data_IF_959527479776
#
_entry.id   IF_959527479776
#
_cell.length_a   1.000
_cell.length_b   1.000
_cell.length_c   1.000
_cell.angle_alpha   90.00
_cell.angle_beta   90.00
_cell.angle_gamma   90.00
#
_symmetry.space_group_name_H-M   'P 1'
#
loop_
_entity.id
_entity.type
_entity.pdbx_description
1 polymer ?
#
# COMPACT_ATOMS: atom_id res chain seq x y z
N UNK A 1 18.96 9.81 20.12
CA UNK A 1 18.51 8.77 18.96
C UNK A 1 18.62 6.92 19.72
N UNK A 2 17.53 6.92 20.59
CA UNK A 2 17.79 6.06 21.40
C UNK A 2 17.45 4.19 20.93
N UNK A 3 18.27 3.85 21.75
CA UNK A 3 18.38 1.81 21.31
C UNK A 3 16.98 1.27 21.37
N UNK A 4 15.67 1.54 21.84
CA UNK A 4 14.99 1.24 21.84
C UNK A 4 13.85 1.41 20.52
N UNK A 5 14.22 2.55 20.01
CA UNK A 5 13.65 2.52 18.69
C UNK A 5 14.27 1.79 17.57
N UNK A 6 15.60 1.45 17.76
CA UNK A 6 16.30 0.73 17.04
C UNK A 6 15.84 -0.61 17.53
N UNK A 7 15.83 -1.38 18.24
CA UNK A 7 15.51 -2.74 19.10
C UNK A 7 13.68 -2.56 18.20
N UNK A 8 12.90 -1.80 18.07
CA UNK A 8 11.72 -2.05 17.90
C UNK A 8 11.83 -1.82 15.77
N UNK A 9 12.59 -1.20 15.64
CA UNK A 9 12.80 -1.56 13.84
C UNK A 9 12.93 -2.41 13.36
N UNK A 10 14.17 -3.11 14.25
CA UNK A 10 14.41 -4.58 13.97
C UNK A 10 13.50 -5.85 13.75
N UNK A 11 12.90 -5.10 15.12
CA UNK A 11 11.35 -6.36 15.25
C UNK A 11 10.66 -6.07 14.35
N UNK A 12 10.25 -5.23 13.76
CA UNK A 12 9.23 -5.06 12.95
C UNK A 12 10.09 -5.69 11.45
N UNK A 13 10.75 -5.34 11.06
CA UNK A 13 11.36 -6.31 10.25
C UNK A 13 11.54 -7.90 10.16
N UNK A 14 11.69 -8.08 11.02
CA UNK A 14 12.04 -9.67 11.72
C UNK A 14 10.21 -10.32 11.60
N UNK A 15 9.31 -9.77 11.74
CA UNK A 15 7.98 -10.00 11.36
C UNK A 15 7.19 -9.78 10.22
N UNK A 16 8.25 -8.83 9.46
CA UNK A 16 7.82 -8.66 7.82
C UNK A 16 8.28 -9.55 7.25
N UNK A 17 9.50 -10.49 7.54
CA UNK A 17 10.04 -11.40 6.89
C UNK A 17 9.33 -12.72 6.96
N UNK A 18 8.91 -13.28 8.71
CA UNK A 18 8.26 -14.22 8.32
C UNK A 18 6.52 -14.01 7.99
N UNK A 19 6.04 -13.53 8.47
CA UNK A 19 4.77 -12.96 7.14
C UNK A 19 4.99 -13.56 5.65
N UNK A 20 6.36 -13.01 5.17
CA UNK A 20 6.18 -13.28 3.77
C UNK A 20 7.09 -14.46 3.77
N UNK A 21 7.06 -15.54 4.55
CA UNK A 21 7.96 -17.00 4.77
C UNK A 21 6.75 -17.59 4.90
N UNK A 22 6.06 -17.16 5.96
CA UNK A 22 4.55 -18.03 5.89
C UNK A 22 3.41 -17.95 4.68
N UNK A 23 3.41 -16.67 4.10
CA UNK A 23 2.39 -16.89 2.96
C UNK A 23 3.12 -17.62 1.45
N UNK A 24 4.31 -17.66 1.97
CA UNK A 24 4.87 -18.75 0.71
C UNK A 24 4.93 -20.31 0.85
N UNK A 25 4.71 -20.63 1.88
CA UNK A 25 3.94 -21.84 2.56
C UNK A 25 3.24 -22.02 3.27
N UNK A 26 1.95 -20.77 1.98
CA UNK A 26 0.39 -21.31 2.18
C UNK A 26 0.09 -21.29 3.50
N UNK A 27 0.64 -20.82 4.53
CA UNK A 27 0.18 -20.98 6.03
C UNK A 27 0.07 -19.01 6.59
N UNK A 28 -1.14 -18.51 5.22
CA UNK A 28 -1.75 -17.18 5.86
C UNK A 28 -2.40 -17.20 7.00
N UNK A 29 -3.13 -18.40 7.78
CA UNK A 29 -3.88 -18.52 8.80
C UNK A 29 -2.79 -17.80 10.38
N UNK A 30 -1.43 -18.53 10.12
CA UNK A 30 -0.35 -18.37 10.96
C UNK A 30 0.09 -16.57 10.89
N UNK A 31 0.54 -15.97 9.70
CA UNK A 31 0.93 -14.87 9.49
C UNK A 31 -0.30 -13.74 10.29
N UNK A 32 -1.87 -13.90 9.84
CA UNK A 32 -3.09 -13.25 10.57
C UNK A 32 -2.46 -13.57 12.25
N UNK A 33 -2.12 -14.80 12.68
CA UNK A 33 -2.07 -14.88 14.09
C UNK A 33 -0.61 -13.93 14.69
N UNK A 34 0.05 -14.15 14.08
CA UNK A 34 1.50 -12.97 14.87
C UNK A 34 0.85 -11.57 14.27
N UNK A 35 0.24 -11.42 13.33
CA UNK A 35 -0.08 -10.26 13.22
C UNK A 35 -1.36 -9.32 14.19
N UNK A 36 -2.17 -10.39 14.50
CA UNK A 36 -3.26 -9.70 15.55
C UNK A 36 -2.33 -9.51 17.22
N UNK A 37 -1.43 -10.58 17.23
CA UNK A 37 -0.20 -10.68 18.60
C UNK A 37 0.55 -10.41 18.89
N UNK A 38 0.88 -9.30 17.87
CA UNK A 38 2.46 -8.44 17.74
C UNK A 38 2.78 -7.25 16.82
N UNK A 39 1.37 -7.04 16.14
CA UNK A 39 1.66 -5.99 15.39
C UNK A 39 0.38 -4.71 14.92
N UNK A 40 -0.91 -5.42 14.88
CA UNK A 40 -1.91 -4.89 14.95
C UNK A 40 -2.76 -4.40 16.11
N UNK A 41 -1.94 -4.51 16.94
CA UNK A 41 -2.46 -3.48 18.32
C UNK A 41 -2.24 -1.70 18.18
N UNK A 42 -0.90 -1.43 17.36
CA UNK A 42 -0.60 -0.06 17.16
C UNK A 42 -0.40 0.13 15.50
N UNK A 43 -0.97 0.70 14.78
CA UNK A 43 -1.15 0.82 13.70
C UNK A 43 -0.63 1.92 13.24
N UNK A 44 -0.62 3.10 14.50
CA UNK A 44 0.25 4.34 14.08
C UNK A 44 1.49 3.96 13.79
N UNK A 45 2.30 2.97 14.57
CA UNK A 45 3.60 2.60 14.71
C UNK A 45 4.00 1.87 13.18
N UNK A 46 3.20 0.66 12.79
CA UNK A 46 3.11 0.26 11.93
C UNK A 46 3.38 1.13 10.45
N UNK A 47 4.65 0.44 9.56
CA UNK A 47 5.08 0.80 8.32
C UNK A 47 3.84 0.33 6.88
N UNK A 48 4.08 1.36 6.32
CA UNK A 48 2.60 1.19 5.30
C UNK A 48 3.09 0.18 4.62
N UNK A 49 4.21 -0.79 4.42
CA UNK A 49 4.97 -1.51 3.84
C UNK A 49 4.54 -2.82 4.27
N UNK A 50 4.17 -2.59 5.46
CA UNK A 50 3.70 -3.86 6.08
C UNK A 50 2.29 -3.92 6.12
N UNK A 51 1.42 -3.07 6.40
CA UNK A 51 0.08 -2.94 6.01
C UNK A 51 0.18 -3.34 4.53
N UNK A 52 0.43 -3.20 3.72
CA UNK A 52 0.17 -3.26 1.97
C UNK A 52 0.98 -4.88 2.07
N UNK A 53 1.43 -5.39 2.79
CA UNK A 53 1.98 -7.08 2.98
C UNK A 53 0.82 -7.88 3.41
N UNK A 54 -0.23 -6.94 4.68
CA UNK A 54 -0.78 -7.89 4.99
C UNK A 54 -2.25 -8.30 4.41
N UNK A 55 -2.36 -6.92 3.51
CA UNK A 55 -3.81 -6.49 2.81
C UNK A 55 -3.44 -7.57 1.44
N UNK A 56 -1.80 -7.64 0.74
CA UNK A 56 -1.77 -8.60 0.12
C UNK A 56 -1.88 -9.80 0.23
N UNK A 57 -1.76 -10.46 1.33
CA UNK A 57 -1.92 -11.68 1.93
C UNK A 57 -3.54 -12.49 2.22
N UNK A 58 -4.09 -11.12 3.19
CA UNK A 58 -5.44 -11.73 2.99
C UNK A 58 -6.16 -11.45 1.40
N UNK A 59 -5.55 -10.39 0.16
CA UNK A 59 -6.01 -10.91 -0.84
C UNK A 59 -6.03 -11.92 -1.63
N UNK A 60 -4.78 -12.57 -1.33
CA UNK A 60 -4.53 -13.77 -2.23
C UNK A 60 -5.02 -15.04 -1.20
N UNK A 61 -5.19 -15.07 -0.24
CA UNK A 61 -5.94 -16.01 0.30
C UNK A 61 -7.56 -15.92 0.46
N UNK A 62 -8.30 -15.03 -0.49
CA UNK A 62 -9.41 -14.70 -0.05
C UNK A 62 -9.86 -14.53 1.20
N UNK A 63 -9.23 -13.67 2.07
CA UNK A 63 -10.04 -13.25 3.30
C UNK A 63 -10.31 -11.64 3.65
N UNK A 64 -11.28 -11.37 2.69
CA UNK A 64 -11.60 -10.04 1.75
C UNK A 64 -12.44 -9.60 3.14
N UNK A 65 -13.34 -9.76 4.71
CA UNK A 65 -13.29 -9.46 5.30
C UNK A 65 -12.16 -8.70 6.13
N UNK A 66 -11.05 -9.38 6.65
CA UNK A 66 -9.90 -8.84 6.79
C UNK A 66 -9.08 -8.03 6.06
N UNK A 67 -9.14 -8.10 5.08
CA UNK A 67 -8.50 -7.21 4.22
C UNK A 67 -9.37 -5.79 4.36
N UNK A 68 -10.88 -5.79 4.36
CA UNK A 68 -11.10 -4.30 4.36
C UNK A 68 -11.44 -3.93 6.27
N UNK A 69 -11.50 -4.67 6.96
CA UNK A 69 -11.19 -4.61 8.48
C UNK A 69 -9.53 -3.66 8.75
N UNK A 70 -8.58 -4.54 8.10
CA UNK A 70 -7.23 -3.64 8.17
C UNK A 70 -7.50 -2.38 7.16
N UNK A 71 -7.56 -2.29 6.63
CA UNK A 71 -7.94 -1.31 5.72
C UNK A 71 -8.64 0.06 6.32
N UNK A 72 -9.94 -0.48 6.66
CA UNK A 72 -10.66 0.74 7.42
C UNK A 72 -10.20 1.58 9.29
N UNK A 73 -9.15 0.48 9.53
CA UNK A 73 -8.36 0.50 10.76
C UNK A 73 -7.59 1.53 10.51
N UNK A 74 -6.89 0.60 9.04
CA UNK A 74 -5.71 2.11 8.76
C UNK A 74 -6.05 3.24 8.36
N UNK A 75 -6.97 3.58 7.82
CA UNK A 75 -7.65 4.46 7.65
C UNK A 75 -8.21 5.52 8.82
N UNK A 76 -8.66 5.02 9.62
CA UNK A 76 -9.04 5.72 10.99
C UNK A 76 -8.21 6.07 11.72
N UNK A 77 -6.94 5.62 11.34
CA UNK A 77 -5.32 6.34 11.98
C UNK A 77 -5.40 7.47 10.86
N UNK A 78 -6.00 7.73 9.91
CA UNK A 78 -5.72 9.17 8.96
C UNK A 78 -4.81 9.13 8.00
N UNK A 79 -4.32 7.74 7.99
CA UNK A 79 -3.21 7.32 6.38
C UNK A 79 -3.94 6.56 5.76
N UNK A 80 -3.18 7.71 4.35
CA UNK A 80 -4.02 7.21 3.26
C UNK A 80 -2.99 6.63 2.48
N UNK A 81 -3.93 5.59 1.83
CA UNK A 81 -3.13 4.30 0.99
C UNK A 81 -1.52 4.91 -0.11
N UNK A 82 -0.67 4.68 -0.08
CA UNK A 82 0.30 5.75 -0.57
C UNK A 82 0.18 5.13 -2.37
N UNK A 83 -0.54 4.30 -3.00
CA UNK A 83 -0.52 3.54 -4.18
C UNK A 83 -2.30 3.42 -4.58
N UNK A 84 -2.60 3.21 -5.66
CA UNK A 84 -3.83 2.79 -6.32
C UNK A 84 -3.99 1.82 -6.67
N UNK A 85 -2.77 0.91 -6.36
CA UNK A 85 -2.99 -0.60 -6.05
C UNK A 85 -3.59 -1.57 -5.17
N UNK A 86 -3.66 -0.19 -4.10
CA UNK A 86 -3.75 -0.70 -2.84
C UNK A 86 -5.58 -0.52 -2.56
N UNK A 87 -5.68 0.51 -3.19
CA UNK A 87 -7.15 1.24 -3.14
C UNK A 87 -7.87 -0.12 -4.34
N UNK A 88 -7.51 -0.96 -5.31
CA UNK A 88 -8.16 -1.53 -6.43
C UNK A 88 -8.26 -2.61 -5.49
N UNK A 89 -7.37 -3.27 -4.68
CA UNK A 89 -7.31 -4.64 -3.90
C UNK A 89 -8.79 -4.39 -3.06
N UNK A 90 -9.03 -3.40 -2.13
CA UNK A 90 -10.01 -3.08 -1.41
C UNK A 90 -11.09 -3.04 -2.41
N UNK A 91 -10.97 -2.14 -3.09
CA UNK A 91 -12.49 -2.13 -4.27
C UNK A 91 -13.43 -3.30 -4.56
N UNK A 92 -12.21 -4.11 -5.21
CA UNK A 92 -12.30 -5.72 -5.97
C UNK A 92 -12.86 -6.28 -4.24
N UNK A 93 -12.22 -6.24 -3.02
CA UNK A 93 -12.32 -6.78 -1.73
C UNK A 93 -14.09 -6.73 -1.30
N UNK A 94 -14.24 -4.79 -2.03
CA UNK A 94 -15.74 -4.52 -1.21
C UNK A 94 -16.86 -5.45 -2.20
N UNK A 95 -16.63 -5.34 -3.49
CA UNK A 95 -17.55 -5.76 -4.92
C UNK A 95 -17.78 -7.35 -4.47
N UNK A 96 -16.56 -8.55 -3.68
CA UNK A 96 -16.85 -9.63 -4.03
C UNK A 96 -17.87 -9.76 -2.32
N UNK A 97 -17.70 -8.55 -1.43
CA UNK A 97 -18.51 -8.68 -0.50
C UNK A 97 -19.85 -8.39 -0.46
N UNK A 98 -20.13 -7.87 -2.06
CA UNK A 98 -21.30 -6.72 -2.31
C UNK A 98 -21.69 -5.92 -1.56
N UNK A 99 -20.45 -5.22 -0.62
CA UNK A 99 -19.96 -3.57 -0.38
C UNK A 99 -20.64 -2.78 -1.16
N UNK A 100 -21.33 -2.48 -1.72
CA UNK A 100 -20.94 -1.37 -2.80
C UNK A 100 -21.17 0.08 -2.84
N UNK A 101 -21.77 0.21 -1.63
CA UNK A 101 -21.76 1.66 -1.10
C UNK A 101 -20.45 2.14 -0.58
N UNK A 102 -19.67 1.17 -0.07
CA UNK A 102 -18.20 1.39 0.44
C UNK A 102 -17.64 1.00 -0.53
N UNK A 103 -18.02 0.25 -1.74
CA UNK A 103 -16.94 0.76 -2.87
C UNK A 103 -17.15 1.98 -3.60
N UNK A 104 -18.34 2.13 -3.76
CA UNK A 104 -18.58 3.76 -4.32
C UNK A 104 -17.60 4.99 -3.33
N UNK A 105 -17.95 4.86 -1.94
CA UNK A 105 -17.56 6.18 -1.18
C UNK A 105 -15.80 5.77 -1.62
N UNK A 106 -14.88 4.26 -1.29
CA UNK A 106 -13.59 4.46 -1.73
C UNK A 106 -13.35 5.01 -3.09
N UNK A 107 -13.86 4.95 -4.02
CA UNK A 107 -13.53 5.48 -5.37
C UNK A 107 -13.39 7.32 -5.50
N UNK A 108 -14.51 7.64 -4.78
CA UNK A 108 -14.69 8.96 -5.13
C UNK A 108 -14.14 9.32 -3.91
N UNK A 109 -13.64 9.01 -2.84
CA UNK A 109 -12.44 9.37 -1.87
C UNK A 109 -11.02 9.50 -2.31
N UNK A 110 -10.91 8.47 -3.31
CA UNK A 110 -9.41 8.30 -3.72
C UNK A 110 -9.16 8.41 -4.80
N UNK A 111 -10.76 9.23 -5.87
CA UNK A 111 -10.26 9.89 -7.12
C UNK A 111 -8.91 10.41 -7.39
N UNK A 112 -8.27 11.01 -6.73
CA UNK A 112 -7.29 11.80 -7.44
C UNK A 112 -5.48 10.99 -7.38
N UNK A 113 -5.79 9.24 -6.74
CA UNK A 113 -4.55 8.61 -7.02
C UNK A 113 -5.01 8.04 -8.15
N UNK A 114 -5.74 8.10 -9.10
CA UNK A 114 -6.11 7.54 -10.18
C UNK A 114 -5.78 8.47 -11.36
N UNK A 115 -5.96 10.11 -11.17
CA UNK A 115 -5.96 10.98 -11.52
C UNK A 115 -4.20 11.37 -11.99
N UNK A 116 -3.59 11.18 -10.74
CA UNK A 116 -1.88 11.83 -11.13
C UNK A 116 -0.94 11.00 -11.67
N UNK A 117 -1.09 11.66 -12.76
CA UNK A 117 -0.12 11.25 -14.08
C UNK A 117 1.25 10.64 -13.37
N UNK A 118 1.82 8.87 -13.99
CA UNK A 118 2.70 8.82 -13.59
C UNK A 118 3.77 9.46 -13.45
N UNK A 119 5.41 9.50 -12.73
CA UNK A 119 5.97 9.85 -12.34
C UNK A 119 7.22 10.53 -13.62
N UNK A 120 7.16 8.90 -14.49
CA UNK A 120 7.35 8.88 -15.74
C UNK A 120 6.84 9.41 -16.81
N UNK A 121 5.41 10.04 -16.60
CA UNK A 121 5.37 11.14 -17.64
C UNK A 121 5.99 12.60 -17.76
N UNK A 122 6.31 13.02 -16.74
CA UNK A 122 7.34 14.32 -16.35
C UNK A 122 8.64 13.75 -17.00
N UNK A 123 9.24 13.27 -17.17
CA UNK A 123 10.91 12.74 -17.64
C UNK A 123 10.82 13.32 -18.94
N UNK A 124 9.34 13.15 -19.74
CA UNK A 124 9.20 13.00 -21.41
C UNK A 124 9.27 14.59 -22.17
N UNK A 125 9.83 15.63 -20.97
CA UNK A 125 9.22 17.11 -21.51
C UNK A 125 10.22 17.88 -21.34
N UNK A 126 12.02 17.13 -21.16
CA UNK A 126 13.05 18.07 -20.73
C UNK A 126 13.63 17.69 -22.03
N UNK A 127 13.78 17.28 -23.12
CA UNK A 127 14.62 16.88 -24.32
C UNK A 127 13.92 17.22 -25.66
N UNK A 128 14.07 18.46 -25.69
CA UNK A 128 13.50 18.78 -27.12
C UNK A 128 13.43 21.09 -27.13
N UNK A 129 14.96 21.16 -26.74
CA UNK A 129 14.89 22.58 -27.50
C UNK A 129 16.10 22.35 -28.18
N UNK A 130 16.59 21.56 -29.52
CA UNK A 130 17.19 22.04 -30.48
C UNK A 130 17.06 23.27 -30.90
N UNK A 131 17.53 24.54 -31.07
CA UNK A 131 17.73 25.70 -32.10
C UNK A 131 19.06 25.39 -32.29
N UNK A 132 18.98 25.56 -33.90
CA UNK A 132 20.09 25.64 -34.91
C UNK A 132 19.53 27.02 -35.28
N UNK A 133 20.30 27.97 -35.64
CA UNK A 133 19.74 28.82 -36.39
C UNK A 133 21.25 28.97 -36.74
N UNK A 134 21.23 29.30 -37.90
CA UNK A 134 22.34 28.73 -39.25
C UNK A 134 23.13 30.49 -39.68
N UNK A 135 24.19 30.32 -40.34
CA UNK A 135 24.74 31.54 -40.62
C UNK A 135 23.97 33.43 -41.09
N UNK A 136 25.22 33.93 -40.69
CA UNK A 136 25.46 34.53 -41.77
C UNK A 136 26.71 35.82 -42.00
N UNK A 137 27.22 35.63 -42.41
CA UNK A 137 28.80 36.68 -43.19
C UNK A 137 29.01 37.68 -42.27
N UNK A 138 30.55 37.77 -42.33
CA UNK A 138 31.43 38.67 -42.46
C UNK A 138 32.91 38.81 -43.08
#
# INVERSE_FOLDING_TARGET
MDAEQRARKYTMRTYELLACALEKDNRAEEAHRIWQKKIGHDLHSVPWRFCRLMLAIYYRNNRLDRLVKLFKEVEACGRKPPSKDIVRKVEDAYEMLGLLEEKKALLDKYKDLYNKPSRNDRKKGSRSKKTETDKTSR
#
